data_IF_022060768809
#
_entry.id   IF_022060768809
#
_cell.length_a   1.000
_cell.length_b   1.000
_cell.length_c   1.000
_cell.angle_alpha   90.00
_cell.angle_beta   90.00
_cell.angle_gamma   90.00
#
_symmetry.space_group_name_H-M   'P 1'
#
loop_
_entity.id
_entity.type
_entity.pdbx_description
1 polymer ?
#
# COMPACT_ATOMS: atom_id res chain seq x y z
N UNK A 1 16.78 -8.34 6.92
CA UNK A 1 15.26 -7.86 6.75
C UNK A 1 14.37 -8.39 8.56
N UNK A 2 13.79 -8.08 9.15
CA UNK A 2 13.06 -7.87 10.56
C UNK A 2 11.93 -8.15 10.13
N UNK A 3 11.24 -9.11 10.55
CA UNK A 3 9.85 -9.83 10.43
C UNK A 3 8.49 -8.84 10.25
N UNK A 4 8.08 -8.55 9.24
CA UNK A 4 7.49 -7.18 9.23
C UNK A 4 5.73 -7.96 8.45
N UNK A 5 4.86 -7.68 8.98
CA UNK A 5 3.24 -7.68 8.75
C UNK A 5 2.72 -7.13 8.16
N UNK A 6 2.26 -7.16 6.77
CA UNK A 6 1.75 -6.06 5.98
C UNK A 6 -0.14 -6.50 5.68
N UNK A 7 -0.45 -5.94 5.74
CA UNK A 7 -2.24 -6.26 4.88
C UNK A 7 -2.54 -5.13 4.19
N UNK A 8 -3.34 -5.69 3.31
CA UNK A 8 -3.46 -4.64 1.73
C UNK A 8 -5.11 -4.47 1.41
N UNK A 9 -5.83 -3.85 1.59
CA UNK A 9 -6.94 -4.02 1.68
C UNK A 9 -8.16 -2.79 1.17
N UNK A 10 -8.85 -3.57 -0.09
CA UNK A 10 -9.76 -2.21 -0.79
C UNK A 10 -11.22 -3.37 -1.49
N UNK A 11 -10.92 -2.81 -2.16
CA UNK A 11 -12.33 -3.19 -2.99
C UNK A 11 -11.83 -4.40 -4.26
N UNK A 12 -13.08 -5.51 -4.31
CA UNK A 12 -12.32 -6.57 -5.99
C UNK A 12 -12.72 -5.57 -6.87
N UNK A 13 -11.28 -5.60 -7.83
CA UNK A 13 -11.18 -5.27 -9.19
C UNK A 13 -10.10 -3.97 -8.50
N UNK A 14 -9.84 -3.40 -7.37
CA UNK A 14 -8.56 -2.25 -7.37
C UNK A 14 -6.73 -2.68 -7.34
N UNK A 15 -7.15 -4.08 -7.41
CA UNK A 15 -6.08 -4.53 -7.33
C UNK A 15 -5.11 -5.12 -6.12
N UNK A 16 -5.90 -5.20 -5.13
CA UNK A 16 -5.40 -5.36 -3.81
C UNK A 16 -4.65 -6.82 -3.79
N UNK A 17 -4.90 -7.60 -4.49
CA UNK A 17 -3.51 -9.44 -4.29
C UNK A 17 -2.89 -8.61 -5.17
N UNK A 18 -2.80 -8.33 -6.54
CA UNK A 18 -1.38 -7.91 -7.08
C UNK A 18 -0.45 -7.09 -6.23
N UNK A 19 -0.96 -6.04 -5.22
CA UNK A 19 0.14 -5.26 -4.94
C UNK A 19 0.68 -5.65 -4.12
N UNK A 20 -0.28 -6.77 -3.35
CA UNK A 20 0.35 -7.98 -2.06
C UNK A 20 1.62 -8.67 -3.08
N UNK A 21 1.21 -9.34 -3.89
CA UNK A 21 2.01 -9.97 -5.03
C UNK A 21 3.13 -9.34 -5.19
N UNK A 22 3.31 -8.14 -6.11
CA UNK A 22 4.04 -7.36 -5.76
C UNK A 22 5.40 -7.12 -4.80
N UNK A 23 4.72 -6.77 -3.71
CA UNK A 23 5.40 -6.50 -2.63
C UNK A 23 6.28 -7.82 -2.52
N UNK A 24 5.12 -9.07 -2.11
CA UNK A 24 5.90 -10.32 -2.03
C UNK A 24 7.25 -11.14 -3.26
N UNK A 25 6.87 -10.66 -4.10
CA UNK A 25 7.92 -10.52 -5.30
C UNK A 25 9.02 -10.13 -5.14
N UNK A 26 9.11 -8.73 -4.60
CA UNK A 26 10.23 -8.18 -4.30
C UNK A 26 11.10 -8.41 -3.19
N UNK A 27 10.54 -9.19 -2.37
CA UNK A 27 11.48 -9.43 -0.70
C UNK A 27 12.37 -11.03 -1.83
N UNK A 28 10.64 -11.75 -2.12
CA UNK A 28 11.88 -13.21 -1.82
C UNK A 28 12.54 -13.51 -3.24
N UNK A 29 12.16 -12.62 -4.69
CA UNK A 29 12.48 -13.02 -5.77
C UNK A 29 13.90 -11.80 -6.11
N UNK A 30 13.57 -10.57 -5.39
CA UNK A 30 14.58 -9.81 -5.94
C UNK A 30 15.42 -9.28 -4.71
N UNK A 31 15.17 -9.67 -3.42
CA UNK A 31 15.75 -9.01 -2.37
C UNK A 31 16.94 -10.53 -1.72
N UNK A 32 16.18 -11.31 -2.20
CA UNK A 32 17.08 -12.79 -1.33
C UNK A 32 16.56 -13.07 0.39
N UNK A 33 15.12 -12.36 0.73
CA UNK A 33 14.67 -12.72 1.70
C UNK A 33 13.03 -13.79 1.67
N UNK A 34 12.53 -13.64 2.91
CA UNK A 34 11.50 -14.95 2.64
C UNK A 34 9.96 -14.18 2.49
N UNK A 35 8.99 -14.38 1.81
CA UNK A 35 7.99 -14.07 1.70
C UNK A 35 6.60 -15.01 1.61
N UNK A 36 5.63 -14.75 2.82
CA UNK A 36 4.31 -15.47 2.22
C UNK A 36 3.59 -14.41 1.99
N UNK A 37 2.07 -15.04 1.43
CA UNK A 37 1.15 -14.26 1.08
C UNK A 37 -0.05 -15.15 1.23
N UNK A 38 -1.33 -14.52 2.03
CA UNK A 38 -2.52 -15.21 2.28
C UNK A 38 -3.35 -13.98 1.69
N UNK A 39 -4.44 -14.63 1.12
CA UNK A 39 -5.55 -13.45 0.78
C UNK A 39 -7.46 -13.73 1.00
N UNK A 40 -7.55 -13.05 1.39
CA UNK A 40 -9.42 -13.46 1.82
C UNK A 40 -9.97 -12.38 0.74
N UNK A 41 -11.42 -12.85 0.50
CA UNK A 41 -12.59 -12.15 -0.29
C UNK A 41 -13.62 -12.15 0.14
N UNK A 42 -14.29 -10.77 0.54
CA UNK A 42 -16.29 -11.25 0.59
C UNK A 42 -16.67 -12.25 -0.33
N UNK A 43 -18.01 -12.43 0.61
CA UNK A 43 -18.88 -13.00 -0.39
C UNK A 43 -19.76 -12.55 -1.60
N UNK A 44 -19.46 -11.72 -2.14
CA UNK A 44 -19.74 -10.92 -3.33
C UNK A 44 -19.20 -11.64 -4.71
N UNK A 45 -19.64 -11.90 -5.54
CA UNK A 45 -19.30 -12.36 -6.73
C UNK A 45 -18.33 -11.29 -7.70
N UNK A 46 -18.63 -10.80 -7.12
CA UNK A 46 -17.56 -9.01 -8.02
C UNK A 46 -17.93 -8.01 -7.20
N UNK A 47 -16.77 -7.13 -7.09
CA UNK A 47 -16.85 -5.84 -6.23
C UNK A 47 -16.70 -6.00 -4.68
N UNK A 48 -17.24 -6.99 -4.10
CA UNK A 48 -16.87 -7.16 -2.75
C UNK A 48 -15.65 -6.88 -2.15
N UNK A 49 -15.63 -7.33 -0.77
CA UNK A 49 -14.63 -6.45 0.26
C UNK A 49 -13.16 -7.68 -0.46
N UNK A 50 -12.25 -7.17 -0.19
CA UNK A 50 -10.68 -7.63 -1.10
C UNK A 50 -9.56 -7.55 0.09
N UNK A 51 -9.10 -8.54 0.57
CA UNK A 51 -7.98 -8.26 1.37
C UNK A 51 -6.58 -9.38 1.21
N UNK A 52 -5.40 -8.73 1.25
CA UNK A 52 -4.17 -9.76 1.02
C UNK A 52 -3.46 -9.38 2.41
N UNK A 53 -2.38 -10.42 2.80
CA UNK A 53 -1.72 -10.31 4.04
C UNK A 53 -0.21 -10.71 3.04
N UNK A 54 0.86 -10.08 3.54
CA UNK A 54 1.88 -10.09 3.21
C UNK A 54 3.08 -10.54 4.59
N UNK A 55 3.82 -11.01 4.67
CA UNK A 55 4.46 -11.27 5.58
C UNK A 55 5.99 -11.43 5.19
N UNK A 56 6.89 -10.58 5.32
CA UNK A 56 8.42 -10.40 5.02
C UNK A 56 9.06 -10.82 5.63
N UNK A 57 9.99 -11.31 5.76
CA UNK A 57 11.07 -11.81 6.38
C UNK A 57 12.60 -12.44 5.93
N UNK A 58 14.17 -12.01 6.73
CA UNK A 58 14.77 -12.09 6.76
C UNK A 58 15.65 -13.87 6.76
N UNK A 59 14.09 -14.46 7.94
CA UNK A 59 13.90 -15.91 8.16
C UNK A 59 13.57 -16.82 7.53
N UNK A 60 13.37 -18.04 7.65
CA UNK A 60 11.91 -18.87 6.80
C UNK A 60 10.76 -18.65 7.92
N UNK A 61 9.39 -18.08 7.16
CA UNK A 61 8.32 -17.49 8.20
C UNK A 61 7.85 -19.18 8.21
N UNK A 62 7.35 -19.09 9.42
CA UNK A 62 6.54 -20.57 10.37
C UNK A 62 4.97 -20.10 10.09
N UNK A 63 4.82 -19.18 10.52
CA UNK A 63 3.24 -18.59 10.80
C UNK A 63 2.94 -17.86 9.45
N UNK A 64 2.05 -18.39 8.60
CA UNK A 64 1.81 -17.55 7.28
C UNK A 64 0.62 -16.40 7.61
N UNK A 65 -0.13 -15.91 8.84
CA UNK A 65 -0.94 -14.53 8.99
C UNK A 65 -0.70 -14.11 9.71
N UNK A 66 -1.58 -12.35 8.92
CA UNK A 66 -1.29 -11.08 10.11
C UNK A 66 -2.02 -11.25 11.06
N UNK A 67 -1.74 -10.88 12.33
CA UNK A 67 -2.45 -10.30 13.08
C UNK A 67 -2.23 -9.33 13.56
N UNK A 68 -1.83 -8.28 13.74
CA UNK A 68 -1.49 -7.02 14.05
C UNK A 68 -0.21 -6.24 12.85
N UNK A 69 -0.94 -5.97 11.56
CA UNK A 69 -0.04 -5.43 10.79
C UNK A 69 0.84 -4.21 11.29
N UNK A 70 1.93 -4.09 10.98
CA UNK A 70 3.37 -2.97 11.20
C UNK A 70 2.94 -2.02 10.22
N UNK A 71 2.17 -3.00 8.80
CA UNK A 71 1.79 -1.64 7.77
C UNK A 71 0.17 -2.21 6.83
N UNK A 72 -0.49 -1.10 6.84
CA UNK A 72 -1.85 -1.28 6.74
C UNK A 72 -1.72 -0.31 5.38
N UNK A 73 -2.41 -1.28 4.34
CA UNK A 73 -2.74 -0.14 3.08
C UNK A 73 -4.26 -0.45 2.82
N UNK A 74 -4.93 0.89 2.65
CA UNK A 74 -6.59 0.59 2.80
C UNK A 74 -7.21 1.40 1.62
N UNK A 75 -7.75 0.77 0.59
CA UNK A 75 -7.82 1.81 -0.75
C UNK A 75 -9.56 1.75 -1.17
N UNK A 76 -10.42 1.50 0.48
CA UNK A 76 -11.78 1.48 0.21
C UNK A 76 -12.30 2.50 2.20
N UNK A 77 -13.34 3.10 1.98
CA UNK A 77 -13.66 3.37 3.44
C UNK A 77 -13.84 1.87 4.47
N UNK A 78 -14.84 0.77 3.84
CA UNK A 78 -14.94 -0.25 4.42
C UNK A 78 -13.72 -0.75 4.77
N UNK A 79 -12.58 -0.97 3.90
CA UNK A 79 -11.28 -1.71 4.48
C UNK A 79 -10.99 -0.81 5.77
N UNK A 80 -11.31 0.62 5.59
CA UNK A 80 -10.51 1.36 6.32
C UNK A 80 -10.73 1.25 7.92
N UNK A 81 -12.10 0.98 7.76
CA UNK A 81 -13.57 1.18 8.97
C UNK A 81 -12.92 -0.58 9.89
N UNK A 82 -12.98 -1.50 9.05
CA UNK A 82 -12.75 -2.85 9.67
C UNK A 82 -11.02 -3.66 9.69
N UNK A 83 -10.45 -2.80 9.25
CA UNK A 83 -8.84 -2.88 9.41
C UNK A 83 -8.14 -2.12 10.47
N UNK A 84 -8.68 -1.14 10.27
CA UNK A 84 -7.52 0.34 11.05
C UNK A 84 -7.55 -0.06 12.01
N UNK A 85 -8.84 -0.22 13.30
CA UNK A 85 -8.43 -0.73 14.83
C UNK A 85 -7.63 -1.82 15.28
N UNK A 86 -7.02 -2.86 14.18
CA UNK A 86 -6.03 -3.83 14.15
C UNK A 86 -4.63 -3.47 14.12
N UNK A 87 -3.77 -2.04 13.36
CA UNK A 87 -2.93 -1.58 13.13
C UNK A 87 -2.22 -2.10 14.81
N UNK A 88 -1.00 -2.26 14.72
CA UNK A 88 -0.15 -2.68 15.15
C UNK A 88 0.34 -0.72 16.11
N UNK A 89 0.47 -0.72 17.29
CA UNK A 89 0.71 0.88 18.26
C UNK A 89 2.11 1.01 17.31
N UNK A 90 2.36 1.90 17.00
CA UNK A 90 3.59 2.56 16.18
C UNK A 90 3.60 2.31 14.65
N UNK A 91 2.58 1.55 13.98
CA UNK A 91 2.65 1.11 12.95
C UNK A 91 2.21 2.11 12.08
N UNK A 92 2.17 1.67 10.49
CA UNK A 92 2.46 2.51 9.55
C UNK A 92 0.92 2.39 8.51
N UNK A 93 0.13 3.30 8.78
CA UNK A 93 -1.52 3.51 7.78
C UNK A 93 -1.03 4.23 6.43
N UNK A 94 -1.20 3.57 5.44
CA UNK A 94 -1.22 3.61 4.17
C UNK A 94 -2.34 4.11 3.51
N UNK A 95 -3.04 5.05 3.28
CA UNK A 95 -4.37 5.30 2.70
C UNK A 95 -4.66 5.97 1.33
N UNK A 96 -5.52 5.87 0.36
CA UNK A 96 -5.83 6.17 -0.62
C UNK A 96 -6.79 7.12 -0.47
N UNK A 97 -6.24 8.66 -0.36
CA UNK A 97 -7.01 9.80 0.04
C UNK A 97 -8.23 10.28 -0.44
N UNK A 98 -8.52 9.93 -1.67
CA UNK A 98 -9.97 10.28 -2.63
C UNK A 98 -10.73 9.66 -2.05
N UNK A 99 -10.61 8.39 -1.74
CA UNK A 99 -11.77 7.03 -1.32
C UNK A 99 -11.56 7.06 -0.33
N UNK A 100 -10.91 7.65 0.96
CA UNK A 100 -10.44 6.92 2.46
C UNK A 100 -10.50 8.27 3.28
N UNK A 101 -11.57 8.35 3.97
CA UNK A 101 -11.60 9.59 4.99
C UNK A 101 -10.99 8.97 6.18
N UNK A 102 -10.14 9.22 6.89
CA UNK A 102 -9.17 8.95 8.38
C UNK A 102 -9.85 9.83 9.38
N UNK A 103 -10.45 8.83 9.94
CA UNK A 103 -11.59 9.20 11.72
C UNK A 103 -11.51 8.20 11.97
N UNK A 104 -11.69 8.65 13.62
CA UNK A 104 -11.95 7.59 14.84
C UNK A 104 -10.42 7.37 15.42
N UNK A 105 -10.76 6.89 16.48
CA UNK A 105 -9.33 6.89 17.22
C UNK A 105 -8.89 5.33 16.94
N UNK A 106 -7.63 5.67 16.38
CA UNK A 106 -6.18 4.59 15.90
C UNK A 106 -5.53 4.00 16.74
N UNK A 107 -4.60 3.26 17.23
CA UNK A 107 -4.10 2.50 18.04
C UNK A 107 -2.67 3.87 18.16
N UNK A 108 -2.14 3.89 19.55
CA UNK A 108 -1.29 5.08 19.56
C UNK A 108 0.05 4.89 18.19
N UNK A 109 0.72 6.27 18.04
CA UNK A 109 2.17 6.04 17.46
C UNK A 109 1.61 5.84 15.96
N UNK A 110 0.43 5.48 15.80
CA UNK A 110 0.15 5.13 14.56
C UNK A 110 0.75 6.33 13.59
N UNK A 111 1.62 6.49 12.58
CA UNK A 111 1.96 7.25 11.31
C UNK A 111 1.01 7.33 10.02
N UNK A 112 0.44 8.37 9.73
CA UNK A 112 -0.79 7.95 8.90
C UNK A 112 -0.20 8.51 7.65
N UNK A 113 -0.01 8.26 6.26
CA UNK A 113 0.39 8.87 4.82
C UNK A 113 -0.95 8.90 3.92
N UNK A 114 -1.04 9.63 2.79
CA UNK A 114 -1.81 9.61 2.33
C UNK A 114 -1.78 10.48 0.57
N UNK A 115 -1.97 9.67 -0.29
CA UNK A 115 -1.46 9.54 -1.32
C UNK A 115 -2.75 9.34 -2.64
N UNK A 116 -3.08 10.69 -3.20
CA UNK A 116 -4.33 10.73 -4.24
C UNK A 116 -3.75 9.37 -5.28
N UNK A 117 -3.56 8.62 -4.92
CA UNK A 117 -3.48 7.57 -5.87
C UNK A 117 -4.37 6.98 -7.40
N UNK A 118 -5.53 7.18 -7.08
CA UNK A 118 -6.84 7.35 -8.08
C UNK A 118 -6.23 8.13 -9.03
N UNK A 119 -6.40 9.82 -8.56
CA UNK A 119 -5.37 11.15 -9.23
C UNK A 119 -4.96 10.51 -10.00
N UNK A 120 -3.34 10.32 -9.64
CA UNK A 120 -1.99 10.21 -10.21
C UNK A 120 -2.42 9.11 -11.17
N UNK A 121 -3.02 7.94 -11.09
CA UNK A 121 -3.09 6.89 -12.03
C UNK A 121 -3.96 7.25 -13.64
N UNK A 122 -4.90 8.68 -13.16
CA UNK A 122 -5.90 9.14 -14.00
C UNK A 122 -5.33 10.63 -14.98
N UNK A 123 -4.08 10.65 -14.33
CA UNK A 123 -3.07 11.13 -15.40
C UNK A 123 -2.15 10.31 -15.91
N UNK A 124 -2.16 9.30 -16.01
CA UNK A 124 -1.26 8.34 -16.52
C UNK A 124 -2.28 7.81 -17.49
N UNK A 125 -3.91 8.35 -17.71
CA UNK A 125 -5.00 7.64 -18.66
C UNK A 125 -5.60 6.35 -18.11
N UNK A 126 -5.37 5.98 -16.92
CA UNK A 126 -5.84 4.53 -16.62
C UNK A 126 -6.00 4.37 -15.00
N UNK A 127 -7.07 4.52 -14.52
CA UNK A 127 -7.54 4.73 -13.15
C UNK A 127 -6.86 3.31 -12.55
N UNK A 128 -6.89 1.80 -13.27
CA UNK A 128 -6.39 0.50 -12.90
C UNK A 128 -5.70 0.29 -12.43
N UNK A 129 -4.38 1.11 -12.85
CA UNK A 129 -2.88 1.14 -12.41
C UNK A 129 -2.74 2.03 -10.92
N UNK A 130 -3.87 2.23 -10.06
CA UNK A 130 -3.77 3.03 -9.20
C UNK A 130 -3.21 2.39 -8.16
N UNK A 131 -3.33 0.82 -7.89
CA UNK A 131 -3.02 -0.40 -7.09
C UNK A 131 -0.98 0.26 -7.33
N UNK A 132 -0.79 0.02 -8.38
CA UNK A 132 0.64 0.51 -8.68
C UNK A 132 1.45 1.73 -8.31
N UNK A 133 0.82 2.96 -8.36
CA UNK A 133 0.62 3.51 -8.03
C UNK A 133 0.96 3.93 -6.14
N UNK A 134 -0.28 3.29 -5.77
CA UNK A 134 0.35 2.60 -4.00
C UNK A 134 1.61 2.27 -3.28
N UNK A 135 1.27 0.89 -4.87
CA UNK A 135 3.01 0.39 -4.13
C UNK A 135 4.30 1.06 -4.34
N UNK A 136 4.40 1.97 -5.30
CA UNK A 136 5.45 2.92 -5.22
C UNK A 136 5.27 3.72 -4.54
N UNK A 137 4.50 4.68 -3.66
CA UNK A 137 4.23 5.34 -2.20
C UNK A 137 4.69 4.19 -1.62
N UNK A 138 3.97 3.14 -0.81
CA UNK A 138 4.44 2.41 0.02
C UNK A 138 5.92 1.81 0.23
N UNK A 139 6.68 1.70 -1.03
CA UNK A 139 7.99 1.43 -1.06
C UNK A 139 8.95 2.70 -0.54
N UNK A 140 8.18 3.95 -0.83
CA UNK A 140 9.00 5.75 -0.48
C UNK A 140 8.50 5.83 1.00
N UNK A 141 7.28 4.98 1.63
CA UNK A 141 7.25 6.32 2.45
C UNK A 141 7.91 4.77 3.99
N UNK A 142 7.20 3.58 3.35
CA UNK A 142 8.28 2.21 4.34
C UNK A 142 9.37 2.26 4.23
N UNK A 143 10.19 2.27 3.40
CA UNK A 143 11.29 1.91 3.52
C UNK A 143 11.79 0.31 3.68
N UNK A 144 10.71 -0.22 3.25
CA UNK A 144 11.17 -2.00 3.93
C UNK A 144 12.00 -2.97 2.97
N UNK A 145 11.63 -2.26 1.58
CA UNK A 145 12.36 -2.81 0.45
C UNK A 145 12.65 -1.82 -1.01
N UNK A 146 13.80 -2.42 -1.06
CA UNK A 146 14.83 -1.90 -2.18
C UNK A 146 13.70 -1.26 -3.49
N UNK A 147 13.49 0.05 -3.91
CA UNK A 147 12.86 0.63 -4.69
C UNK A 147 12.57 -0.56 -6.16
N UNK A 148 14.35 -0.73 -6.58
CA UNK A 148 14.51 -1.38 -7.82
C UNK A 148 14.00 -2.62 -7.58
N UNK A 149 13.99 -3.44 -6.56
CA UNK A 149 13.29 -4.59 -6.42
C UNK A 149 12.06 -4.68 -6.46
N UNK A 150 11.12 -3.54 -6.11
CA UNK A 150 9.98 -3.42 -5.98
C UNK A 150 9.36 -3.18 -7.85
N UNK A 151 10.17 -2.50 -8.27
CA UNK A 151 10.63 -1.62 -9.84
C UNK A 151 10.27 -2.78 -10.38
N UNK A 152 11.36 -4.33 -10.25
CA UNK A 152 11.26 -5.26 -10.92
C UNK A 152 10.34 -6.32 -10.90
N UNK A 153 9.63 -6.06 -9.77
CA UNK A 153 8.56 -7.25 -9.15
C UNK A 153 7.26 -6.47 -9.74
N UNK A 154 6.97 -5.24 -10.03
CA UNK A 154 5.87 -4.80 -10.93
C UNK A 154 5.97 -5.44 -12.30
N UNK A 155 7.35 -4.87 -12.81
CA UNK A 155 7.49 -5.90 -14.30
C UNK A 155 6.93 -6.91 -14.72
N UNK A 156 7.36 -7.94 -13.53
CA UNK A 156 7.33 -9.48 -13.66
C UNK A 156 6.53 -9.72 -13.09
N UNK A 157 5.11 -8.77 -12.77
CA UNK A 157 4.38 -9.24 -12.49
C UNK A 157 2.77 -8.77 -13.40
N UNK A 158 3.10 -8.33 -14.15
CA UNK A 158 2.19 -7.59 -15.61
C UNK A 158 2.40 -8.18 -16.85
N UNK A 159 1.56 -8.04 -17.78
CA UNK A 159 1.65 -8.55 -18.78
C UNK A 159 2.62 -7.80 -19.95
N UNK A 160 3.67 -7.93 -20.29
CA UNK A 160 4.47 -7.17 -21.38
C UNK A 160 3.64 -6.22 -21.94
N UNK A 161 2.81 -6.13 -22.32
CA UNK A 161 2.01 -4.85 -23.22
C UNK A 161 1.84 -3.36 -21.69
N UNK A 162 1.71 -3.84 -20.95
CA UNK A 162 0.96 -3.15 -19.27
C UNK A 162 2.64 -2.67 -18.98
N UNK A 163 3.78 -3.11 -19.06
CA UNK A 163 4.93 -3.07 -18.06
C UNK A 163 4.93 -1.17 -18.40
N UNK A 164 5.10 -0.37 -19.40
CA UNK A 164 5.40 0.52 -19.40
C UNK A 164 4.75 1.75 -18.79
N UNK A 165 3.35 1.18 -18.88
CA UNK A 165 2.46 2.11 -17.68
C UNK A 165 2.44 1.74 -16.39
N UNK A 166 2.15 0.89 -16.02
CA UNK A 166 2.97 0.12 -15.14
C UNK A 166 3.82 0.68 -13.67
N UNK A 167 5.21 0.66 -15.13
CA UNK A 167 6.16 1.21 -14.13
C UNK A 167 6.28 2.90 -14.09
N UNK A 168 5.48 3.34 -14.71
CA UNK A 168 5.24 5.04 -15.19
C UNK A 168 4.13 5.34 -13.46
N UNK A 169 3.31 4.33 -13.23
CA UNK A 169 2.89 4.28 -12.51
C UNK A 169 3.46 4.23 -10.67
N UNK A 170 3.83 3.60 -10.69
CA UNK A 170 4.84 3.00 -9.46
C UNK A 170 6.09 4.19 -9.28
N UNK A 171 6.61 4.48 -10.60
CA UNK A 171 7.70 5.45 -10.41
C UNK A 171 6.87 6.90 -9.84
N UNK A 172 5.36 7.44 -10.22
CA UNK A 172 4.51 8.62 -10.03
C UNK A 172 4.31 8.60 -8.17
N UNK A 173 4.31 7.24 -8.09
CA UNK A 173 3.41 6.76 -6.54
C UNK A 173 4.77 6.85 -5.62
N UNK A 174 6.23 6.62 -6.56
CA UNK A 174 7.14 6.88 -5.46
C UNK A 174 8.22 8.12 -5.12
N UNK A 175 7.74 8.83 -6.14
CA UNK A 175 8.07 10.49 -6.41
C UNK A 175 7.67 10.98 -5.66
N UNK A 176 6.01 10.74 -5.42
CA UNK A 176 5.47 11.39 -4.34
C UNK A 176 5.41 11.28 -2.88
N UNK A 177 5.37 10.10 -2.60
CA UNK A 177 5.98 9.61 -1.58
C UNK A 177 7.12 10.08 -0.74
N UNK A 178 8.30 9.70 -1.88
CA UNK A 178 9.92 10.40 -1.69
C UNK A 178 9.52 12.08 -0.70
N UNK A 179 8.88 13.01 -1.58
CA UNK A 179 8.53 14.57 -1.59
C UNK A 179 8.15 14.36 -0.34
N UNK A 180 6.75 13.41 -0.18
CA UNK A 180 5.97 13.59 1.28
C UNK A 180 7.10 13.39 2.53
N UNK A 181 7.74 12.58 2.10
CA UNK A 181 8.24 12.03 3.69
C UNK A 181 9.73 13.33 4.03
N UNK A 182 10.28 13.84 2.18
CA UNK A 182 11.67 14.47 2.56
C UNK A 182 10.91 16.14 3.20
N UNK A 183 9.50 16.67 2.65
CA UNK A 183 8.72 17.48 3.14
C UNK A 183 8.31 17.37 4.69
N UNK A 184 8.25 16.23 5.40
CA UNK A 184 7.53 15.96 6.67
C UNK A 184 9.51 15.86 7.91
N UNK A 185 10.05 15.49 7.09
CA UNK A 185 11.42 15.65 7.54
C UNK A 185 11.97 17.11 7.34
N UNK A 186 11.49 18.21 7.04
CA UNK A 186 11.86 19.41 6.65
C UNK A 186 11.16 20.39 7.76
N UNK A 187 10.04 20.01 8.58
CA UNK A 187 8.93 20.34 9.60
C UNK A 187 7.94 21.23 8.49
N UNK A 188 7.73 21.05 7.57
CA UNK A 188 7.57 22.26 6.67
C UNK A 188 5.65 21.56 5.92
N UNK A 189 5.27 19.95 6.67
CA UNK A 189 4.04 19.84 6.17
C UNK A 189 3.58 18.66 7.48
N UNK A 190 3.10 19.50 8.57
CA UNK A 190 2.34 18.80 9.83
C UNK A 190 0.26 18.44 8.82
N UNK A 191 0.28 19.26 8.26
CA UNK A 191 -0.70 19.13 7.55
C UNK A 191 -1.24 18.33 6.21
N UNK A 192 -0.13 18.12 5.51
CA UNK A 192 -0.41 17.33 4.41
C UNK A 192 -0.54 15.83 4.57
N UNK A 193 -0.11 15.42 5.96
CA UNK A 193 -0.33 14.04 6.61
C UNK A 193 -1.74 13.60 6.84
N UNK A 194 -2.27 14.66 6.75
CA UNK A 194 -3.40 14.35 7.83
C UNK A 194 -4.86 15.15 7.24
N UNK A 195 -4.65 15.90 6.09
CA UNK A 195 -5.73 16.63 5.51
C UNK A 195 -6.90 16.17 5.74
N UNK A 196 -8.18 16.29 5.82
CA UNK A 196 -9.35 15.78 5.59
C UNK A 196 -9.74 16.94 4.51
N UNK A 197 -10.53 16.26 3.08
CA UNK A 197 -10.90 16.98 2.60
C UNK A 197 -12.43 18.14 3.27
N UNK A 198 -11.78 19.00 3.05
CA UNK A 198 -13.40 20.47 3.99
C UNK A 198 -14.14 20.07 3.08
N UNK A 199 -15.28 19.60 3.61
CA UNK A 199 -16.88 19.62 2.64
C UNK A 199 -16.74 21.08 2.69
N UNK A 200 -16.67 21.53 1.18
CA UNK A 200 -17.18 22.37 0.74
C UNK A 200 -18.97 22.21 0.75
N UNK A 201 -19.40 23.16 1.34
CA UNK A 201 -20.70 23.34 1.83
C UNK A 201 -21.51 23.87 0.53
#
# INVERSE_FOLDING_TARGET
>A
MQLTEIRIAGFGGQGVILSALVVGKAACIFQEGYATMTQSFGPEARGGSSSAQVILSGEPILYPYVTQPDVLVVMSQEAYTRFSPQIRPGGILIVEQELVQVGGKLPDGVRVYAVPATRLAEELGRKMVLNIVMVGFFGAVTHLLDPDALRKAVADSVPPSMQELNLKAFDKGFEYGAELVHKLAEGRDHEAALAPLESET
#
